data_IF_810623082044
#
_entry.id   IF_810623082044
#
_cell.length_a   1.000
_cell.length_b   1.000
_cell.length_c   1.000
_cell.angle_alpha   90.00
_cell.angle_beta   90.00
_cell.angle_gamma   90.00
#
_symmetry.space_group_name_H-M   'P 1'
#
loop_
_entity.id
_entity.type
_entity.pdbx_description
1 polymer ?
#
# COMPACT_ATOMS: atom_id res chain seq x y z
N UNK A 1 1.22 20.54 21.53
CA UNK A 1 0.28 19.92 22.21
C UNK A 1 0.28 18.24 21.39
N UNK A 2 1.39 17.47 21.43
CA UNK A 2 1.20 16.11 20.63
C UNK A 2 0.43 15.06 21.35
N UNK A 3 -1.02 15.27 20.05
CA UNK A 3 -1.71 13.93 19.91
C UNK A 3 -1.07 13.00 18.92
N UNK A 4 -0.52 11.91 19.60
CA UNK A 4 -0.15 10.45 18.95
C UNK A 4 -1.43 10.58 17.62
N UNK A 5 -1.26 10.64 16.55
CA UNK A 5 -1.89 10.38 15.74
C UNK A 5 -2.12 8.72 15.59
N UNK A 6 -3.46 8.17 16.07
CA UNK A 6 -3.90 6.79 15.77
C UNK A 6 -4.97 6.78 14.82
N UNK A 7 -5.08 5.91 14.21
CA UNK A 7 -5.74 5.60 13.12
C UNK A 7 -6.96 4.73 13.42
N UNK A 8 -7.07 4.60 15.00
CA UNK A 8 -8.35 3.62 15.32
C UNK A 8 -9.41 3.90 15.52
N UNK A 9 -9.41 5.59 15.20
CA UNK A 9 -10.61 5.64 14.58
C UNK A 9 -11.15 6.20 13.22
N UNK A 10 -10.60 5.54 11.85
CA UNK A 10 -10.62 5.33 10.83
C UNK A 10 -12.14 4.35 10.81
N UNK A 11 -12.06 3.33 11.69
CA UNK A 11 -12.38 2.24 11.86
C UNK A 11 -14.11 1.60 11.25
N UNK A 12 -15.19 3.08 12.04
CA UNK A 12 -16.11 3.38 11.64
C UNK A 12 -16.54 3.60 10.86
N UNK A 13 -16.15 3.85 9.21
CA UNK A 13 -16.79 4.05 8.09
C UNK A 13 -16.69 3.11 7.20
N UNK A 14 -16.45 2.11 7.23
CA UNK A 14 -15.97 0.85 6.69
C UNK A 14 -17.69 -0.56 6.32
N UNK A 15 -18.47 -0.09 7.22
CA UNK A 15 -20.35 -1.33 7.25
C UNK A 15 -21.05 -0.67 5.89
N UNK A 16 -20.58 -0.61 4.83
CA UNK A 16 -22.00 -1.29 4.18
C UNK A 16 -22.47 -2.46 4.82
N UNK A 17 -24.16 -2.20 4.85
CA UNK A 17 -24.74 -3.32 5.65
C UNK A 17 -24.70 -5.00 4.96
N UNK A 18 -24.42 -5.67 6.42
CA UNK A 18 -24.40 -7.11 6.17
C UNK A 18 -24.87 -7.73 7.21
N UNK A 19 -26.31 -7.89 7.15
CA UNK A 19 -26.85 -8.99 7.93
C UNK A 19 -25.92 -10.34 7.63
N UNK A 20 -25.78 -10.41 9.20
CA UNK A 20 -25.20 -12.02 8.83
C UNK A 20 -26.02 -13.36 8.32
N UNK A 21 -26.18 -13.72 7.25
CA UNK A 21 -26.68 -14.92 7.02
C UNK A 21 -25.96 -16.25 6.89
N UNK A 22 -25.67 -16.64 8.15
CA UNK A 22 -25.71 -18.19 8.49
C UNK A 22 -26.63 -18.76 7.54
N UNK A 23 -25.43 -19.42 6.18
CA UNK A 23 -26.41 -20.03 5.21
C UNK A 23 -25.97 -22.01 5.59
N UNK A 24 -26.77 -22.12 6.45
CA UNK A 24 -26.74 -23.47 6.89
C UNK A 24 -27.26 -24.35 5.24
N UNK A 25 -26.25 -25.21 4.91
CA UNK A 25 -27.21 -26.09 3.62
C UNK A 25 -27.54 -26.82 4.36
N UNK A 26 -29.35 -27.26 4.20
CA UNK A 26 -30.00 -28.15 4.15
C UNK A 26 -30.79 -28.17 3.14
N UNK A 27 -30.13 -29.91 2.59
CA UNK A 27 -30.59 -30.47 2.19
C UNK A 27 -32.51 -31.10 1.98
N UNK A 28 -32.68 -31.13 1.06
CA UNK A 28 -34.08 -31.19 0.85
C UNK A 28 -34.58 -31.68 -0.57
N UNK A 29 -35.13 -33.28 -0.91
CA UNK A 29 -35.03 -33.81 -1.99
C UNK A 29 -36.11 -33.24 -2.62
N UNK A 30 -35.94 -33.68 -4.04
CA UNK A 30 -37.34 -34.05 -4.80
C UNK A 30 -37.29 -32.84 -5.61
N UNK A 31 -37.41 -33.06 -7.05
CA UNK A 31 -38.66 -33.53 -8.18
C UNK A 31 -37.92 -33.80 -9.48
N UNK A 32 -38.74 -35.10 -9.46
CA UNK A 32 -38.60 -35.53 -11.09
C UNK A 32 -38.80 -34.61 -12.39
N UNK A 33 -38.00 -34.24 -13.55
CA UNK A 33 -38.15 -34.45 -14.76
C UNK A 33 -37.81 -34.99 -15.61
N UNK A 34 -38.01 -36.19 -16.83
CA UNK A 34 -37.69 -37.22 -17.60
C UNK A 34 -37.86 -36.49 -18.71
N UNK A 35 -38.18 -36.90 -19.38
CA UNK A 35 -36.54 -36.86 -20.66
C UNK A 35 -36.38 -36.57 -22.01
N UNK A 36 -35.20 -35.87 -22.69
CA UNK A 36 -35.06 -35.35 -24.37
C UNK A 36 -34.39 -36.60 -24.70
N UNK A 37 -34.39 -37.05 -25.05
CA UNK A 37 -32.94 -38.07 -26.00
C UNK A 37 -33.03 -37.16 -26.99
N UNK A 38 -31.34 -36.97 -27.37
CA UNK A 38 -30.60 -36.95 -28.83
C UNK A 38 -29.26 -37.44 -29.11
N UNK A 39 -28.82 -38.32 -29.91
CA UNK A 39 -27.51 -38.70 -30.29
C UNK A 39 -27.05 -38.06 -31.14
N UNK A 40 -25.55 -38.39 -31.32
CA UNK A 40 -24.51 -38.81 -32.70
C UNK A 40 -23.38 -37.98 -32.14
N UNK A 41 -22.57 -38.26 -31.69
CA UNK A 41 -21.70 -38.97 -32.81
C UNK A 41 -20.82 -40.29 -32.09
N UNK A 42 -20.37 -41.16 -31.75
CA UNK A 42 -19.21 -42.12 -32.73
C UNK A 42 -17.97 -41.73 -32.81
N UNK A 43 -16.92 -42.31 -31.67
CA UNK A 43 -15.58 -43.11 -31.98
C UNK A 43 -15.56 -44.44 -31.63
N UNK A 44 -15.42 -45.62 -32.05
CA UNK A 44 -14.87 -46.52 -31.57
C UNK A 44 -14.01 -47.03 -32.72
N UNK A 45 -12.73 -47.64 -31.67
CA UNK A 45 -12.14 -48.78 -32.70
C UNK A 45 -11.89 -50.21 -31.37
N UNK A 46 -12.81 -50.99 -32.20
CA UNK A 46 -12.67 -52.54 -32.14
C UNK A 46 -11.38 -52.65 -31.05
N UNK A 47 -11.22 -53.19 -30.18
CA UNK A 47 -11.50 -55.24 -30.07
C UNK A 47 -9.92 -55.61 -29.76
N UNK A 48 -9.89 -56.59 -28.64
CA UNK A 48 -9.67 -57.81 -28.34
C UNK A 48 -9.69 -58.34 -26.95
N UNK A 49 -10.52 -59.56 -27.42
CA UNK A 49 -10.64 -60.58 -26.54
C UNK A 49 -9.30 -61.29 -25.75
N UNK A 50 -8.85 -61.42 -24.72
CA UNK A 50 -8.08 -62.04 -24.00
C UNK A 50 -8.88 -62.03 -22.81
N UNK A 51 -9.40 -63.41 -22.32
CA UNK A 51 -10.18 -64.34 -21.18
C UNK A 51 -8.84 -64.82 -20.20
N UNK A 52 -8.84 -63.80 -19.16
CA UNK A 52 -8.04 -64.12 -18.26
C UNK A 52 -8.44 -64.91 -16.89
N UNK A 53 -7.89 -65.73 -15.79
CA UNK A 53 -8.71 -65.88 -14.75
C UNK A 53 -8.92 -64.99 -13.36
N UNK A 54 -10.11 -65.09 -13.41
CA UNK A 54 -10.79 -64.18 -12.65
C UNK A 54 -9.92 -63.92 -11.01
N UNK A 55 -10.67 -62.35 -10.06
CA UNK A 55 -9.57 -62.58 -8.87
C UNK A 55 -9.61 -63.66 -8.01
N UNK A 56 -9.15 -64.53 -7.16
CA UNK A 56 -9.51 -65.25 -5.99
C UNK A 56 -9.31 -63.86 -4.99
N UNK A 57 -10.28 -64.27 -3.68
CA UNK A 57 -10.80 -63.55 -3.00
C UNK A 57 -9.44 -63.81 -1.71
N UNK A 58 -9.38 -61.78 -2.11
CA UNK A 58 -8.08 -61.96 -0.30
C UNK A 58 -8.80 -62.12 0.29
N UNK A 59 -8.15 -62.60 1.91
CA UNK A 59 -8.66 -63.28 3.20
C UNK A 59 -8.80 -61.92 3.74
N UNK A 60 -9.62 -62.01 5.21
CA UNK A 60 -10.09 -60.91 6.04
C UNK A 60 -9.04 -60.20 6.34
N UNK A 61 -7.71 -60.65 6.90
CA UNK A 61 -6.69 -59.92 7.37
C UNK A 61 -6.07 -58.67 6.43
N UNK A 62 -5.87 -59.18 5.26
CA UNK A 62 -5.20 -57.82 4.40
C UNK A 62 -6.38 -56.57 3.88
N UNK A 63 -7.42 -56.41 4.10
CA UNK A 63 -8.67 -55.91 4.71
C UNK A 63 -8.35 -54.56 5.89
N UNK A 64 -7.86 -55.39 6.50
CA UNK A 64 -7.28 -54.56 7.68
C UNK A 64 -6.17 -53.13 7.92
N UNK A 65 -4.78 -54.01 6.68
CA UNK A 65 -3.93 -53.43 6.61
C UNK A 65 -3.71 -52.21 5.40
N UNK A 66 -5.08 -52.05 4.76
CA UNK A 66 -4.71 -51.40 3.89
C UNK A 66 -5.39 -49.43 4.18
N UNK A 67 -6.66 -49.97 5.31
CA UNK A 67 -7.27 -48.78 5.76
C UNK A 67 -6.54 -47.95 6.76
N UNK A 68 -5.18 -48.56 7.70
CA UNK A 68 -4.43 -48.00 9.09
C UNK A 68 -3.30 -47.31 8.31
N UNK A 69 -2.84 -47.53 6.89
CA UNK A 69 -1.64 -46.91 6.13
C UNK A 69 -1.60 -45.06 5.81
N UNK A 70 -2.45 -44.88 5.43
CA UNK A 70 -3.26 -43.64 5.09
C UNK A 70 -3.07 -42.84 5.79
N UNK A 71 -3.99 -43.37 7.17
CA UNK A 71 -4.14 -42.22 8.19
C UNK A 71 -2.67 -42.21 8.83
N UNK A 72 -2.00 -43.17 9.17
CA UNK A 72 -1.05 -42.50 10.05
C UNK A 72 -0.07 -42.02 9.68
N UNK A 73 0.59 -42.24 7.73
CA UNK A 73 0.97 -41.09 7.15
C UNK A 73 1.14 -39.80 7.23
N UNK A 74 -0.53 -39.66 6.91
CA UNK A 74 -1.48 -38.29 7.08
C UNK A 74 -1.08 -37.86 8.81
N UNK A 75 -1.29 -38.40 9.70
CA UNK A 75 -0.97 -37.77 11.09
C UNK A 75 0.56 -37.97 11.27
N UNK A 76 1.52 -38.97 10.80
CA UNK A 76 3.15 -38.65 11.05
C UNK A 76 3.20 -37.41 9.92
N UNK A 77 3.09 -36.92 8.70
CA UNK A 77 2.76 -35.75 7.98
C UNK A 77 2.08 -34.83 8.67
N UNK A 78 1.36 -34.68 9.07
CA UNK A 78 0.71 -33.20 9.59
C UNK A 78 1.35 -33.16 10.90
N UNK A 79 1.55 -34.36 12.09
CA UNK A 79 2.52 -34.01 13.26
C UNK A 79 3.84 -33.61 13.07
N UNK A 80 4.82 -34.24 11.78
CA UNK A 80 5.92 -33.27 11.67
C UNK A 80 5.77 -32.33 10.88
N UNK A 81 5.54 -31.66 9.87
CA UNK A 81 4.59 -30.21 9.81
C UNK A 81 4.45 -29.45 10.70
N UNK A 82 3.58 -30.03 11.72
CA UNK A 82 3.21 -29.34 12.73
C UNK A 82 4.87 -28.92 14.31
N UNK A 83 5.38 -29.78 13.95
CA UNK A 83 6.31 -29.77 15.01
C UNK A 83 7.11 -28.82 14.61
N UNK A 84 7.55 -28.60 13.50
CA UNK A 84 8.38 -27.01 13.02
C UNK A 84 7.35 -26.34 12.42
N UNK A 85 6.52 -25.95 12.01
CA UNK A 85 5.20 -25.18 11.73
C UNK A 85 5.41 -23.81 11.47
N UNK A 86 6.06 -22.53 11.14
CA UNK A 86 6.21 -21.61 10.82
C UNK A 86 4.64 -20.90 10.17
N UNK A 87 4.13 -20.71 11.87
CA UNK A 87 3.24 -19.93 12.12
C UNK A 87 3.17 -18.50 11.50
N UNK A 88 2.28 -18.69 10.73
CA UNK A 88 1.98 -17.21 9.99
C UNK A 88 1.22 -16.17 10.59
N UNK A 89 1.63 -14.81 11.09
CA UNK A 89 0.50 -13.90 11.20
C UNK A 89 -0.06 -13.13 10.22
N UNK A 90 -1.34 -13.07 10.10
CA UNK A 90 -1.95 -12.43 9.25
C UNK A 90 -2.53 -11.77 9.92
N UNK A 91 -2.63 -9.78 9.10
CA UNK A 91 -3.04 -8.44 9.86
C UNK A 91 -3.81 -8.05 8.62
N UNK A 92 -4.88 -7.80 8.78
CA UNK A 92 -5.73 -6.98 8.44
C UNK A 92 -5.44 -5.55 8.43
N UNK A 93 -6.67 -4.55 7.62
CA UNK A 93 -6.31 -3.19 7.63
C UNK A 93 -6.69 -2.70 9.22
N UNK A 94 -7.27 -3.33 9.15
CA UNK A 94 -7.58 -2.80 10.86
C UNK A 94 -6.91 -3.21 12.34
N UNK A 95 -6.10 -4.27 11.74
CA UNK A 95 -4.77 -4.93 13.07
C UNK A 95 -3.92 -4.11 12.33
N UNK A 96 -3.59 -3.49 11.12
CA UNK A 96 -2.52 -2.73 11.02
C UNK A 96 -2.65 -1.22 11.27
N UNK A 97 -4.12 -0.24 11.50
CA UNK A 97 -4.21 0.52 11.76
C UNK A 97 -4.07 0.83 13.25
N UNK A 98 -4.37 -0.44 13.88
CA UNK A 98 -4.10 -0.07 15.74
C UNK A 98 -2.65 -0.54 15.95
N UNK A 99 -1.77 -0.98 14.81
CA UNK A 99 -0.11 -1.58 14.87
C UNK A 99 0.38 -0.45 14.71
N UNK A 100 0.08 0.53 14.25
CA UNK A 100 0.56 1.94 13.46
C UNK A 100 0.05 2.87 13.73
N UNK A 101 1.12 3.96 14.00
CA UNK A 101 0.61 5.90 14.09
C UNK A 101 1.79 6.14 13.38
N UNK A 102 1.30 7.54 13.03
CA UNK A 102 1.67 8.32 11.66
C UNK A 102 3.31 8.61 12.19
N UNK A 103 3.60 9.01 13.25
CA UNK A 103 4.81 9.32 14.19
C UNK A 103 5.68 7.93 14.09
N UNK A 104 5.16 7.09 14.57
CA UNK A 104 5.93 5.56 14.07
C UNK A 104 6.53 5.33 12.73
N UNK A 105 5.22 5.59 11.79
CA UNK A 105 5.67 5.48 10.14
C UNK A 105 6.38 6.80 9.64
N UNK A 106 6.42 7.74 10.25
CA UNK A 106 7.72 8.93 9.86
C UNK A 106 9.18 7.83 10.29
N UNK A 107 8.94 7.32 11.54
CA UNK A 107 10.42 7.02 11.95
C UNK A 107 10.78 5.79 11.46
N UNK A 108 9.66 5.42 10.64
CA UNK A 108 10.10 3.45 10.08
C UNK A 108 10.65 4.73 8.61
N UNK A 109 10.00 5.63 7.90
CA UNK A 109 10.24 6.35 6.44
C UNK A 109 12.06 6.79 6.58
N UNK A 110 12.19 7.56 7.93
CA UNK A 110 13.68 7.93 8.03
C UNK A 110 14.86 6.78 8.34
N UNK A 111 14.19 5.79 8.63
CA UNK A 111 15.25 4.20 8.80
C UNK A 111 15.26 3.68 7.37
N UNK A 112 14.10 3.99 6.72
CA UNK A 112 14.16 3.24 5.59
C UNK A 112 15.62 4.31 4.68
N UNK A 113 15.11 5.98 4.84
CA UNK A 113 16.40 6.40 4.10
C UNK A 113 17.85 6.06 4.75
N UNK A 114 17.62 6.21 5.86
CA UNK A 114 18.98 5.65 6.37
C UNK A 114 19.81 4.56 5.42
N UNK A 115 18.90 3.71 5.52
CA UNK A 115 18.95 2.01 5.09
C UNK A 115 20.23 2.24 3.53
N UNK A 116 18.96 3.64 2.53
CA UNK A 116 18.65 3.84 1.44
C UNK A 116 20.19 4.06 1.07
N UNK A 117 20.43 5.50 2.02
CA UNK A 117 22.10 6.20 1.97
C UNK A 117 22.98 5.09 2.28
N UNK A 118 23.33 4.20 2.76
CA UNK A 118 23.89 3.01 3.20
C UNK A 118 24.08 2.49 2.26
N UNK A 119 23.33 2.09 1.26
CA UNK A 119 23.06 0.96 0.27
C UNK A 119 22.48 -0.65 1.12
N UNK A 120 22.13 -0.31 2.14
CA UNK A 120 21.87 -1.69 2.94
C UNK A 120 20.88 -2.49 2.26
N UNK A 121 20.64 -2.53 1.47
CA UNK A 121 19.66 -3.14 0.77
C UNK A 121 19.40 -3.82 -0.68
N UNK A 122 18.86 -4.74 -0.67
CA UNK A 122 18.73 -5.44 -1.84
C UNK A 122 17.31 -5.15 -2.69
N UNK A 123 16.93 -4.27 -3.88
CA UNK A 123 15.48 -3.85 -4.30
C UNK A 123 15.61 -3.64 -5.38
N UNK A 124 15.71 -5.04 -6.48
CA UNK A 124 15.19 -4.74 -7.95
C UNK A 124 14.49 -4.25 -8.29
N UNK A 125 14.16 -3.67 -9.88
CA UNK A 125 13.53 -2.48 -9.76
C UNK A 125 11.77 -3.31 -10.39
N UNK A 126 10.55 -3.03 -10.05
CA UNK A 126 9.78 -3.28 -9.48
C UNK A 126 8.86 -3.89 -10.85
N UNK A 127 8.87 -5.46 -11.23
CA UNK A 127 8.08 -6.09 -11.51
C UNK A 127 6.40 -5.68 -12.75
N UNK A 128 6.56 -5.31 -13.49
CA UNK A 128 5.22 -4.52 -14.25
C UNK A 128 4.46 -5.80 -14.45
N UNK A 129 3.12 -5.87 -14.18
CA UNK A 129 2.54 -7.00 -15.67
C UNK A 129 1.23 -5.67 -15.75
N UNK A 130 1.11 -5.76 -16.97
CA UNK A 130 -0.17 -5.22 -17.59
C UNK A 130 -1.17 -6.28 -17.57
N UNK A 131 -2.35 -5.72 -17.31
CA UNK A 131 -3.52 -6.88 -17.70
C UNK A 131 -5.11 -5.29 -17.74
N UNK A 132 -5.01 -5.58 -19.08
CA UNK A 132 -5.55 -5.10 -20.19
C UNK A 132 -5.10 -3.29 -19.80
N UNK A 133 -6.44 -2.69 -18.96
CA UNK A 133 -5.79 -1.26 -18.82
C UNK A 133 -5.06 -0.86 -17.47
N UNK A 134 -5.05 -2.01 -16.65
CA UNK A 134 -4.73 -1.97 -15.47
C UNK A 134 -3.30 -2.22 -15.19
N UNK A 135 -2.84 -1.87 -13.80
CA UNK A 135 -1.28 -2.63 -13.54
C UNK A 135 -1.35 -3.76 -12.33
N UNK A 136 -0.37 -4.48 -12.32
CA UNK A 136 -0.22 -5.19 -10.91
C UNK A 136 1.42 -5.23 -10.96
N UNK A 137 1.87 -4.67 -9.61
CA UNK A 137 3.14 -4.61 -9.24
C UNK A 137 4.15 -5.40 -8.59
N UNK A 138 5.06 -5.62 -8.98
CA UNK A 138 5.71 -6.89 -7.79
C UNK A 138 6.60 -6.22 -7.34
N UNK A 139 7.34 -5.88 -6.15
CA UNK A 139 7.74 -4.93 -5.29
C UNK A 139 8.68 -6.04 -4.43
N UNK A 140 9.75 -6.77 -4.56
CA UNK A 140 10.21 -7.03 -3.69
C UNK A 140 11.89 -5.87 -3.38
N UNK A 141 12.03 -6.63 -2.29
CA UNK A 141 13.24 -5.84 -1.03
C UNK A 141 13.56 -6.68 -0.28
N UNK A 142 14.93 -6.79 0.34
CA UNK A 142 15.22 -7.43 1.73
C UNK A 142 16.64 -6.32 2.03
N UNK A 143 16.68 -6.62 3.34
CA UNK A 143 17.60 -5.44 4.06
C UNK A 143 18.49 -7.22 4.88
N UNK A 144 19.28 -6.98 5.22
CA UNK A 144 20.18 -7.75 6.33
C UNK A 144 18.63 -8.38 7.80
N UNK A 145 18.17 -7.25 7.85
CA UNK A 145 17.17 -7.48 9.37
C UNK A 145 16.07 -8.07 8.50
N UNK A 146 15.81 -7.99 7.63
CA UNK A 146 13.93 -8.71 7.03
C UNK A 146 14.30 -8.60 5.49
N UNK A 147 13.28 -9.76 4.57
CA UNK A 147 13.02 -9.80 3.32
C UNK A 147 11.48 -9.73 3.45
N UNK A 148 11.23 -9.45 2.16
CA UNK A 148 9.72 -9.36 1.95
C UNK A 148 9.21 -8.80 0.31
N UNK A 149 8.27 -9.24 -0.31
CA UNK A 149 7.60 -8.11 -0.61
C UNK A 149 6.26 -7.72 -1.27
N UNK A 150 5.92 -6.61 -1.87
CA UNK A 150 4.33 -6.29 -1.79
C UNK A 150 4.50 -6.79 -3.15
N UNK A 151 2.41 -7.06 -2.95
CA UNK A 151 1.90 -6.80 -4.20
C UNK A 151 1.20 -5.96 -4.21
N UNK A 152 1.04 -4.99 -4.90
CA UNK A 152 -0.10 -3.86 -5.47
C UNK A 152 -0.82 -4.37 -6.98
N UNK A 153 -2.04 -3.91 -6.86
CA UNK A 153 -2.94 -4.12 -8.11
C UNK A 153 -3.55 -2.33 -8.21
N UNK A 154 -3.61 -1.78 -9.20
CA UNK A 154 -3.93 -0.17 -9.71
C UNK A 154 -5.37 -0.69 -10.89
N UNK A 155 -6.43 -0.42 -10.36
CA UNK A 155 -7.49 -0.66 -11.44
C UNK A 155 -7.92 0.73 -11.30
N UNK A 156 -7.74 1.61 -12.26
CA UNK A 156 -8.88 3.02 -11.81
C UNK A 156 -9.96 2.82 -11.76
N UNK A 157 -10.58 1.86 -12.98
CA UNK A 157 -12.15 1.91 -13.39
C UNK A 157 -13.11 0.87 -12.24
N UNK A 158 -12.35 0.46 -10.85
CA UNK A 158 -13.07 0.22 -9.94
C UNK A 158 -13.73 1.45 -9.17
N UNK A 159 -15.02 0.59 -9.28
CA UNK A 159 -16.40 2.00 -8.73
C UNK A 159 -16.71 1.37 -7.33
N UNK A 160 -16.57 -0.23 -7.05
CA UNK A 160 -17.25 -0.46 -6.30
C UNK A 160 -16.15 -1.17 -5.05
N UNK A 161 -14.66 -0.69 -5.09
CA UNK A 161 -13.94 -1.46 -4.27
C UNK A 161 -12.51 -0.35 -4.37
N UNK A 162 -11.52 -0.47 -3.79
CA UNK A 162 -10.58 0.19 -3.91
C UNK A 162 -9.80 0.57 -5.19
N UNK A 163 -9.53 1.39 -5.83
CA UNK A 163 -8.15 2.06 -6.95
C UNK A 163 -7.25 0.65 -6.82
N UNK A 164 -6.61 1.05 -5.77
CA UNK A 164 -5.15 0.31 -5.22
C UNK A 164 -5.49 -1.02 -4.24
N UNK A 165 -5.41 -1.75 -4.58
CA UNK A 165 -5.34 -3.28 -3.35
C UNK A 165 -4.15 -3.71 -3.37
N UNK A 166 -3.54 -3.95 -2.41
CA UNK A 166 -2.27 -4.89 -2.40
C UNK A 166 -1.68 -5.32 -0.42
N UNK A 167 -1.35 -6.52 -0.83
CA UNK A 167 -0.57 -7.36 0.35
C UNK A 167 1.01 -7.22 0.41
N UNK A 168 1.45 -7.17 1.57
CA UNK A 168 2.45 -7.18 1.73
C UNK A 168 3.29 -8.69 2.90
N UNK A 169 3.79 -9.46 2.54
CA UNK A 169 4.67 -10.97 2.61
C UNK A 169 5.87 -10.45 3.41
N UNK A 170 5.67 -10.89 4.53
CA UNK A 170 7.51 -10.58 5.47
C UNK A 170 8.20 -11.84 5.33
N UNK A 171 9.16 -11.97 5.24
CA UNK A 171 10.17 -13.53 5.53
C UNK A 171 11.13 -13.47 6.65
N UNK A 172 11.81 -14.29 7.22
CA UNK A 172 12.47 -13.66 8.18
C UNK A 172 13.98 -14.06 7.27
N UNK A 173 15.01 -13.07 7.44
CA UNK A 173 16.20 -13.40 6.52
C UNK A 173 16.84 -14.44 6.96
N UNK A 174 16.66 -14.78 8.60
CA UNK A 174 17.90 -16.11 9.05
C UNK A 174 17.37 -17.27 8.53
N UNK A 175 16.08 -17.69 8.60
CA UNK A 175 15.49 -18.87 8.52
C UNK A 175 14.91 -19.24 7.59
N UNK A 176 14.12 -18.13 6.46
CA UNK A 176 13.33 -18.13 5.30
C UNK A 176 11.70 -18.48 5.74
N UNK A 177 11.52 -18.32 6.97
CA UNK A 177 10.00 -18.29 7.75
C UNK A 177 9.79 -17.45 6.89
N UNK A 178 7.84 -17.59 6.89
CA UNK A 178 6.97 -16.70 6.31
C UNK A 178 6.34 -16.01 7.71
N UNK A 179 6.83 -14.77 7.91
CA UNK A 179 6.41 -13.80 9.26
C UNK A 179 5.28 -13.56 9.60
N UNK A 180 5.13 -12.67 8.12
CA UNK A 180 3.49 -11.94 8.23
C UNK A 180 2.73 -11.65 7.05
N UNK A 181 1.78 -11.97 6.42
CA UNK A 181 0.86 -11.35 5.28
C UNK A 181 -0.23 -10.03 5.87
N UNK A 182 0.45 -8.85 5.27
CA UNK A 182 -0.66 -8.04 5.99
C UNK A 182 -1.58 -7.22 4.70
N UNK A 183 -1.99 -6.29 5.05
CA UNK A 183 -3.51 -5.61 4.41
C UNK A 183 -1.98 -4.44 3.92
N UNK A 184 -1.42 -4.43 2.43
CA UNK A 184 -0.70 -3.66 1.83
C UNK A 184 -1.41 -2.31 2.03
N UNK A 185 -2.50 -2.35 1.26
CA UNK A 185 -3.41 -1.11 0.72
C UNK A 185 -3.55 0.04 1.97
N UNK A 186 -3.57 -0.63 3.46
CA UNK A 186 -3.79 0.31 4.22
C UNK A 186 -2.07 0.83 4.84
N UNK A 187 -1.31 -0.34 5.08
CA UNK A 187 0.31 -0.16 4.90
C UNK A 187 0.92 1.03 3.87
N UNK A 188 0.59 0.98 2.38
CA UNK A 188 0.63 1.98 1.50
C UNK A 188 0.39 3.39 2.21
N UNK A 189 -0.85 3.81 2.34
CA UNK A 189 -1.32 5.05 2.82
C UNK A 189 -0.53 5.28 3.45
N UNK A 190 -0.67 4.73 4.86
CA UNK A 190 0.38 4.83 6.36
C UNK A 190 1.88 5.67 5.87
N UNK A 191 2.62 4.55 5.12
CA UNK A 191 4.47 4.91 4.75
C UNK A 191 4.09 6.02 3.56
N UNK A 192 3.16 5.78 2.58
CA UNK A 192 3.05 7.50 1.69
C UNK A 192 3.09 8.79 2.36
N UNK A 193 1.66 8.57 3.01
CA UNK A 193 1.69 9.66 4.25
C UNK A 193 2.85 10.27 4.86
N UNK A 194 3.54 9.36 5.42
CA UNK A 194 4.87 9.54 6.45
C UNK A 194 6.45 9.71 5.26
N UNK A 195 6.22 9.66 4.21
CA UNK A 195 6.93 10.18 3.34
C UNK A 195 6.67 11.69 3.11
N UNK A 196 5.86 12.32 2.84
CA UNK A 196 5.23 13.71 2.59
C UNK A 196 5.39 14.22 4.03
N UNK A 197 5.30 13.54 5.32
CA UNK A 197 5.13 13.57 6.67
C UNK A 197 6.91 14.51 6.75
N UNK A 198 7.63 13.14 6.64
CA UNK A 198 9.27 13.15 6.20
C UNK A 198 9.79 14.44 5.68
N UNK A 199 8.81 14.81 4.26
CA UNK A 199 9.08 15.68 3.66
C UNK A 199 8.92 17.16 4.16
N UNK A 200 7.71 17.32 4.59
CA UNK A 200 7.36 18.56 5.42
C UNK A 200 8.63 18.94 7.03
N UNK A 201 9.14 17.82 7.34
CA UNK A 201 9.65 17.90 8.19
C UNK A 201 11.10 18.38 7.99
N UNK A 202 11.95 18.03 7.28
CA UNK A 202 13.01 18.78 6.81
C UNK A 202 12.98 19.84 5.92
N UNK A 203 12.32 19.47 4.67
CA UNK A 203 12.12 20.78 4.19
C UNK A 203 11.24 22.00 4.13
N UNK A 204 9.94 22.17 4.90
CA UNK A 204 9.18 23.00 4.64
C UNK A 204 10.01 24.38 5.72
N UNK A 205 9.32 25.37 5.94
CA UNK A 205 9.75 26.29 6.99
C UNK A 205 9.21 25.82 8.20
N UNK A 206 10.09 26.17 9.41
CA UNK A 206 10.08 26.21 10.67
C UNK A 206 8.69 26.45 11.42
N UNK A 207 8.09 27.32 10.75
CA UNK A 207 7.04 28.62 11.02
C UNK A 207 5.71 27.80 10.21
N UNK A 208 6.23 27.08 9.40
CA UNK A 208 4.64 26.56 8.49
C UNK A 208 3.29 26.88 9.17
N UNK A 209 3.00 27.40 9.20
CA UNK A 209 1.08 27.00 9.36
C UNK A 209 0.44 26.46 8.85
N UNK A 210 0.19 26.75 7.28
CA UNK A 210 -0.86 26.82 6.80
C UNK A 210 -0.61 25.12 5.50
N UNK A 211 -0.99 24.55 5.27
CA UNK A 211 -1.18 23.09 4.22
C UNK A 211 -2.34 23.44 3.57
N UNK A 212 -2.06 23.09 1.78
CA UNK A 212 -2.68 23.14 0.84
C UNK A 212 -2.76 21.99 0.13
N UNK A 213 -3.87 20.96 0.04
CA UNK A 213 -4.40 19.73 -0.80
C UNK A 213 -5.12 20.00 -2.08
N UNK A 214 -3.90 19.11 -3.31
CA UNK A 214 -4.71 19.35 -4.45
C UNK A 214 -4.77 17.18 -4.58
N UNK A 215 -6.27 17.20 -4.50
CA UNK A 215 -6.65 15.80 -4.59
C UNK A 215 -6.78 15.31 -3.55
N UNK A 216 -8.27 15.30 -2.83
CA UNK A 216 -8.57 14.77 -1.76
C UNK A 216 -9.11 12.68 -2.08
N UNK A 217 -8.54 12.01 -2.56
CA UNK A 217 -8.10 11.17 -2.63
C UNK A 217 -7.73 10.30 -1.68
N UNK A 218 -7.49 9.11 -1.39
CA UNK A 218 -6.99 8.20 -0.73
C UNK A 218 -5.90 8.64 -0.23
N UNK A 219 -4.69 8.50 -0.66
CA UNK A 219 -3.38 9.26 -0.64
C UNK A 219 -3.38 10.53 -0.22
N UNK A 220 -4.12 11.64 -0.58
CA UNK A 220 -4.09 12.61 -0.51
C UNK A 220 -4.42 12.71 1.95
N UNK A 221 -5.56 11.69 2.15
CA UNK A 221 -5.97 12.42 3.39
C UNK A 221 -4.37 11.75 4.61
N UNK A 222 -3.52 10.58 4.12
CA UNK A 222 -2.40 10.35 5.03
C UNK A 222 -1.62 11.21 4.68
N UNK A 223 -1.22 11.86 3.40
CA UNK A 223 -0.11 13.32 3.45
C UNK A 223 -0.43 14.12 4.20
N UNK A 224 -1.83 14.42 4.22
CA UNK A 224 -2.14 15.60 5.22
C UNK A 224 -2.07 15.27 6.62
N UNK A 225 -2.24 14.14 6.88
CA UNK A 225 -2.34 13.33 8.18
C UNK A 225 -0.47 13.15 8.84
N UNK A 226 0.47 12.78 7.73
CA UNK A 226 1.62 13.12 7.90
C UNK A 226 2.25 14.79 7.74
N UNK A 227 1.83 15.71 6.98
CA UNK A 227 2.15 17.06 6.95
C UNK A 227 1.75 17.90 8.30
N UNK A 228 0.61 17.48 9.28
CA UNK A 228 0.20 18.03 10.55
C UNK A 228 0.85 16.87 11.89
N UNK A 229 1.88 15.94 11.31
CA UNK A 229 2.15 15.09 12.44
C UNK A 229 3.87 15.97 12.77
N UNK A 230 4.19 16.73 11.27
CA UNK A 230 5.79 17.17 11.12
C UNK A 230 5.45 18.50 11.34
N UNK A 231 4.21 19.14 10.99
CA UNK A 231 4.33 20.40 11.22
C UNK A 231 2.97 21.08 12.63
N UNK A 232 3.26 22.34 13.13
CA UNK A 232 1.83 22.68 13.65
C UNK A 232 1.02 23.54 13.12
N UNK A 233 0.40 22.57 11.95
CA UNK A 233 -0.37 23.33 11.06
C UNK A 233 -1.84 23.68 11.82
N UNK A 234 -2.45 24.86 11.26
CA UNK A 234 -3.54 25.73 12.09
C UNK A 234 -4.25 25.92 10.90
N UNK A 235 -4.17 25.79 9.82
CA UNK A 235 -5.39 26.03 8.28
C UNK A 235 -5.04 25.24 7.48
N UNK A 236 -5.86 24.41 6.97
CA UNK A 236 -6.08 23.35 5.80
C UNK A 236 -7.01 24.28 4.90
N UNK A 237 -6.30 24.28 3.22
CA UNK A 237 -7.15 24.56 2.21
C UNK A 237 -7.12 23.38 1.52
N UNK A 238 -8.42 22.70 0.78
CA UNK A 238 -8.67 21.87 0.10
C UNK A 238 -8.86 22.17 -1.77
N UNK A 239 -8.80 21.63 -2.51
CA UNK A 239 -8.90 21.69 -3.98
C UNK A 239 -9.31 20.54 -4.41
N UNK A 240 -10.10 20.56 -4.89
CA UNK A 240 -10.39 19.29 -6.21
C UNK A 240 -11.36 19.50 -7.43
N UNK A 241 -10.55 18.94 -8.02
CA UNK A 241 -11.16 19.26 -9.40
C UNK A 241 -12.91 18.28 -9.42
N UNK A 242 -12.92 17.66 -8.57
CA UNK A 242 -14.27 17.00 -8.56
C UNK A 242 -14.55 18.00 -7.45
N UNK A 243 -15.40 18.69 -7.16
CA UNK A 243 -15.78 19.36 -5.69
C UNK A 243 -16.56 18.31 -4.76
N UNK A 244 -17.50 17.55 -5.46
CA UNK A 244 -18.11 16.52 -4.76
C UNK A 244 -17.37 15.41 -3.25
N UNK A 245 -16.28 15.20 -3.74
CA UNK A 245 -15.22 14.82 -3.55
C UNK A 245 -14.35 15.43 -1.84
N UNK A 246 -14.90 16.28 -1.80
CA UNK A 246 -14.25 17.32 -0.67
C UNK A 246 -15.20 16.67 0.64
N UNK A 247 -16.22 17.08 0.93
CA UNK A 247 -17.20 16.72 1.70
C UNK A 247 -16.97 15.64 1.80
N UNK A 248 -16.97 14.05 1.48
CA UNK A 248 -16.40 12.89 2.58
C UNK A 248 -14.93 13.33 2.81
N UNK A 249 -14.03 13.41 2.09
CA UNK A 249 -12.53 13.62 2.53
C UNK A 249 -12.76 14.35 3.80
N UNK A 250 -13.08 15.44 4.06
CA UNK A 250 -13.28 16.25 5.27
C UNK A 250 -14.04 15.34 6.48
N UNK A 251 -14.52 14.65 6.41
CA UNK A 251 -15.31 13.53 7.25
C UNK A 251 -14.52 12.56 7.73
N UNK A 252 -13.60 12.25 6.55
CA UNK A 252 -12.45 11.04 7.03
C UNK A 252 -11.48 11.44 7.80
N UNK A 253 -10.85 12.96 7.03
CA UNK A 253 -9.91 13.60 7.98
C UNK A 253 -9.78 13.82 8.87
N UNK A 254 -11.25 14.58 9.89
CA UNK A 254 -11.24 15.26 11.13
C UNK A 254 -11.62 13.81 11.93
N UNK A 255 -11.95 12.20 11.65
CA UNK A 255 -11.96 11.25 12.20
C UNK A 255 -10.19 11.09 12.96
N UNK A 256 -9.51 11.56 12.14
CA UNK A 256 -7.58 11.25 12.47
C UNK A 256 -7.21 12.53 13.42
N UNK A 257 -7.67 14.14 12.45
CA UNK A 257 -7.40 15.29 13.14
C UNK A 257 -8.36 15.88 13.55
N UNK A 258 -9.33 16.27 13.97
CA UNK A 258 -10.76 17.19 14.77
C UNK A 258 -10.47 18.36 14.78
N UNK A 259 -9.52 19.04 15.08
CA UNK A 259 -9.33 20.43 15.67
C UNK A 259 -8.44 21.45 15.03
N UNK A 260 -8.56 21.14 13.61
CA UNK A 260 -8.06 21.64 12.54
C UNK A 260 -8.71 22.39 11.68
N UNK A 261 -8.81 23.45 11.46
CA UNK A 261 -9.84 24.43 10.26
C UNK A 261 -9.30 23.78 8.91
N UNK A 262 -10.57 23.48 8.40
CA UNK A 262 -10.83 23.20 6.89
C UNK A 262 -11.62 23.64 6.29
N UNK A 263 -10.69 24.62 5.05
CA UNK A 263 -11.12 25.85 4.14
C UNK A 263 -11.28 24.93 2.83
N UNK A 264 -12.16 25.12 2.01
CA UNK A 264 -12.47 25.16 0.17
C UNK A 264 -12.03 26.46 0.17
N UNK A 265 -10.83 26.13 -1.22
CA UNK A 265 -10.34 26.82 -1.86
C UNK A 265 -10.98 26.81 -2.69
N UNK A 266 -11.25 27.76 -3.48
CA UNK A 266 -12.25 28.43 -5.22
C UNK A 266 -11.64 27.90 -5.81
N UNK A 267 -10.25 27.85 -5.98
CA UNK A 267 -9.15 27.75 -7.27
C UNK A 267 -7.73 27.07 -6.70
N UNK A 268 -7.22 26.68 -7.40
CA UNK A 268 -5.80 25.70 -6.90
C UNK A 268 -5.26 27.32 -7.44
N UNK A 269 -4.86 28.41 -7.38
CA UNK A 269 -4.03 29.71 -7.23
C UNK A 269 -5.06 29.85 -5.97
N UNK A 270 -5.80 30.14 -5.67
CA UNK A 270 -6.11 30.51 -3.80
C UNK A 270 -5.58 29.52 -2.92
N UNK A 271 -5.39 28.15 -3.17
CA UNK A 271 -4.98 27.46 -2.53
C UNK A 271 -3.29 27.46 -2.31
N UNK A 272 -2.85 27.90 -3.78
CA UNK A 272 -0.75 28.11 -3.48
C UNK A 272 -0.94 29.63 -2.68
N UNK A 273 -1.82 30.60 -2.82
CA UNK A 273 -1.42 31.79 -2.24
C UNK A 273 -1.12 31.73 -1.03
N UNK A 274 -2.44 31.21 -0.12
CA UNK A 274 -2.31 30.74 1.50
C UNK A 274 -1.38 29.72 1.79
N UNK A 275 -1.34 28.62 1.21
CA UNK A 275 0.16 27.53 1.65
C UNK A 275 1.12 27.87 2.00
N UNK A 276 1.61 27.22 3.04
CA UNK A 276 3.23 27.36 3.00
C UNK A 276 4.02 26.06 2.72
N UNK A 277 2.63 24.79 2.66
CA UNK A 277 3.15 23.24 2.22
C UNK A 277 1.98 22.74 1.47
N UNK A 278 2.55 22.91 0.03
CA UNK A 278 1.95 22.71 -1.02
C UNK A 278 1.61 21.04 -1.48
N UNK A 279 0.84 20.09 -1.71
CA UNK A 279 0.43 18.65 -1.71
C UNK A 279 -0.23 19.00 -2.81
N UNK A 280 0.44 17.98 -3.49
CA UNK A 280 -0.56 16.89 -4.91
C UNK A 280 -0.34 15.76 -5.00
N UNK A 281 -1.82 15.17 -4.90
CA UNK A 281 -2.02 13.67 -4.94
C UNK A 281 -3.01 13.23 -5.64
N UNK A 282 -3.06 13.96 -7.36
CA UNK A 282 -3.67 13.37 -7.82
C UNK A 282 -3.12 12.01 -9.22
N UNK A 283 -4.42 12.08 -10.00
CA UNK A 283 -3.93 11.21 -11.19
C UNK A 283 -3.94 11.77 -12.72
N UNK A 284 -3.80 12.82 -12.37
CA UNK A 284 -3.63 13.97 -13.81
C UNK A 284 -2.45 13.49 -14.33
N UNK A 285 -2.40 13.40 -15.64
CA UNK A 285 -1.56 14.10 -16.81
C UNK A 285 -1.12 15.30 -17.10
N UNK A 286 -1.56 16.27 -16.59
CA UNK A 286 -1.70 17.61 -16.58
C UNK A 286 -1.52 18.34 -15.45
N UNK A 287 -0.28 19.51 -15.71
CA UNK A 287 -0.49 20.23 -14.33
C UNK A 287 -1.56 20.55 -13.57
N UNK A 288 -1.54 20.59 -12.40
CA UNK A 288 -2.87 20.88 -11.17
C UNK A 288 -2.49 22.13 -10.51
N UNK A 289 -1.06 22.78 -10.54
CA UNK A 289 -0.90 23.49 -9.60
C UNK A 289 -1.33 25.14 -10.70
N UNK A 290 -1.51 26.40 -10.69
CA UNK A 290 -1.43 27.42 -11.01
C UNK A 290 0.15 27.90 -11.72
N UNK A 291 -0.30 28.05 -13.12
CA UNK A 291 1.31 29.00 -13.73
C UNK A 291 1.86 30.17 -13.43
N UNK A 292 2.17 29.76 -12.44
CA UNK A 292 2.31 31.86 -11.45
C UNK A 292 3.51 31.14 -10.87
N UNK A 293 3.99 32.51 -10.47
CA UNK A 293 5.46 32.19 -10.13
C UNK A 293 4.84 32.69 -8.27
N UNK A 294 4.14 31.91 -7.38
CA UNK A 294 3.64 31.91 -6.47
C UNK A 294 4.50 31.16 -5.17
N UNK A 295 5.63 30.39 -5.28
CA UNK A 295 6.03 29.69 -5.12
C UNK A 295 7.03 29.62 -3.79
N UNK A 296 7.42 31.02 -3.58
CA UNK A 296 8.71 31.43 -3.21
C UNK A 296 8.51 31.03 -1.89
N UNK A 297 9.50 30.70 -1.28
CA UNK A 297 9.51 30.36 0.47
C UNK A 297 8.73 29.20 1.01
N UNK A 298 8.06 28.73 -0.44
CA UNK A 298 7.28 27.40 0.16
C UNK A 298 8.01 26.04 0.26
N UNK A 299 7.53 25.08 0.77
CA UNK A 299 7.45 23.61 -0.08
C UNK A 299 6.45 22.88 -0.61
N UNK A 300 6.62 22.52 -1.68
CA UNK A 300 5.79 21.54 -3.06
C UNK A 300 6.22 20.33 -2.69
N UNK A 301 5.02 18.96 -2.62
CA UNK A 301 5.33 17.75 -2.24
C UNK A 301 4.39 17.02 -3.39
N UNK A 302 5.09 16.37 -4.61
CA UNK A 302 4.35 15.59 -5.08
C UNK A 302 4.06 14.31 -5.05
N UNK A 303 3.26 13.80 -5.01
CA UNK A 303 3.14 12.37 -5.26
C UNK A 303 2.19 11.55 -6.10
N UNK A 304 1.82 12.61 -6.45
CA UNK A 304 0.59 11.47 -7.70
C UNK A 304 1.04 11.59 -8.93
N UNK A 305 2.00 12.00 -9.32
CA UNK A 305 2.70 11.50 -11.17
C UNK A 305 3.70 9.99 -10.64
N UNK A 306 3.42 9.10 -11.11
CA UNK A 306 4.25 7.75 -10.58
C UNK A 306 4.42 7.48 -12.27
N UNK A 307 4.20 8.02 -13.23
CA UNK A 307 4.16 7.15 -14.94
C UNK A 307 4.93 8.31 -15.57
N UNK A 308 5.56 8.22 -16.70
CA UNK A 308 6.22 9.24 -17.30
C UNK A 308 5.12 10.16 -17.98
N UNK A 309 4.11 9.72 -18.33
CA UNK A 309 3.08 10.67 -19.14
C UNK A 309 2.24 11.62 -17.80
N UNK A 310 2.20 11.25 -16.42
CA UNK A 310 1.43 11.71 -15.62
C UNK A 310 2.47 13.02 -14.97
N UNK A 311 1.38 14.18 -14.65
CA UNK A 311 2.30 15.27 -14.55
C UNK A 311 1.36 16.64 -13.70
N UNK A 312 1.86 16.70 -12.54
CA UNK A 312 1.23 17.87 -11.37
C UNK A 312 1.62 18.66 -11.00
N UNK A 313 3.21 19.23 -11.63
CA UNK A 313 4.03 21.04 -11.26
C UNK A 313 3.55 21.11 -12.74
N UNK A 314 3.31 22.75 -12.97
CA UNK A 314 3.22 23.66 -14.21
C UNK A 314 5.03 23.91 -14.64
N UNK A 315 5.08 24.68 -15.48
CA UNK A 315 6.51 24.72 -16.16
C UNK A 315 7.32 25.78 -15.13
N UNK A 316 5.85 26.81 -14.60
CA UNK A 316 5.99 28.01 -13.66
C UNK A 316 7.29 27.50 -12.64
N UNK A 317 6.11 26.43 -11.74
CA UNK A 317 6.85 25.85 -10.69
C UNK A 317 8.45 25.38 -10.82
N UNK A 318 8.85 24.73 -12.02
CA UNK A 318 10.29 24.07 -12.75
C UNK A 318 11.16 25.01 -12.83
N UNK A 319 10.47 26.24 -13.50
CA UNK A 319 12.07 27.24 -14.15
C UNK A 319 12.68 27.79 -13.38
N UNK A 320 12.10 28.30 -12.30
CA UNK A 320 13.52 28.38 -10.94
C UNK A 320 14.43 28.02 -10.71
N UNK A 321 13.58 26.32 -10.78
CA UNK A 321 14.00 25.53 -9.40
C UNK A 321 15.11 25.07 -9.66
N UNK A 322 16.04 25.32 -8.93
CA UNK A 322 18.01 24.86 -9.04
C UNK A 322 18.00 23.06 -9.00
N UNK A 323 17.07 22.68 -8.14
CA UNK A 323 17.18 21.38 -7.56
C UNK A 323 16.16 20.81 -7.29
N UNK A 324 15.48 19.37 -7.07
CA UNK A 324 14.62 19.06 -7.32
C UNK A 324 14.66 17.41 -5.81
N UNK A 325 13.96 17.33 -5.15
CA UNK A 325 14.60 16.53 -3.54
C UNK A 325 13.57 15.26 -4.30
N UNK A 326 14.11 14.12 -4.57
CA UNK A 326 13.38 12.75 -5.23
C UNK A 326 13.81 11.73 -3.94
N UNK A 327 12.60 10.74 -3.63
CA UNK A 327 12.56 9.54 -2.74
C UNK A 327 13.74 8.30 -3.06
N UNK A 328 13.50 8.36 -4.30
CA UNK A 328 14.69 7.28 -4.88
C UNK A 328 15.19 7.50 -6.50
N UNK A 329 16.63 7.10 -7.04
CA UNK A 329 17.16 7.39 -8.31
C UNK A 329 15.35 7.06 -9.47
N UNK A 330 14.92 6.29 -9.06
CA UNK A 330 13.64 5.52 -9.69
C UNK A 330 12.66 6.79 -10.33
N UNK A 331 12.40 7.99 -9.46
CA UNK A 331 11.55 8.64 -9.45
C UNK A 331 12.02 9.97 -10.76
N UNK A 332 13.25 9.81 -11.05
CA UNK A 332 13.64 11.03 -12.25
C UNK A 332 12.91 10.02 -13.95
N UNK A 333 13.25 9.03 -13.81
CA UNK A 333 12.43 8.01 -14.75
C UNK A 333 10.97 8.21 -14.73
N UNK A 334 10.31 7.40 -13.67
CA UNK A 334 9.00 7.03 -13.49
C UNK A 334 8.01 8.37 -13.56
N UNK A 335 8.37 9.68 -12.77
CA UNK A 335 7.70 10.85 -13.13
C UNK A 335 7.75 11.82 -14.01
N UNK A 336 6.72 12.32 -15.00
CA UNK A 336 6.92 13.35 -15.76
C UNK A 336 6.80 14.53 -14.97
N UNK A 337 7.04 14.62 -13.22
CA UNK A 337 7.28 16.13 -12.84
C UNK A 337 9.07 16.20 -12.64
N UNK A 338 9.64 14.74 -12.94
CA UNK A 338 11.41 15.00 -12.62
C UNK A 338 11.83 15.60 -14.44
N UNK A 339 11.34 16.66 -14.02
CA UNK A 339 12.52 17.77 -15.27
C UNK A 339 13.98 17.63 -15.69
N UNK A 340 14.25 17.17 -17.05
CA UNK A 340 15.50 16.37 -17.00
C UNK A 340 16.63 17.55 -16.80
N UNK A 341 16.39 18.72 -16.76
CA UNK A 341 17.32 20.00 -16.64
C UNK A 341 17.72 20.34 -15.31
N UNK A 342 16.52 19.77 -14.09
CA UNK A 342 16.84 19.47 -13.02
C UNK A 342 17.77 18.67 -11.97
N UNK A 343 19.04 19.34 -11.26
CA UNK A 343 19.64 18.92 -10.29
C UNK A 343 18.88 17.97 -9.50
N UNK A 344 18.81 16.42 -9.47
CA UNK A 344 18.21 15.20 -8.45
C UNK A 344 18.91 15.45 -7.34
N UNK A 345 18.40 15.44 -6.23
CA UNK A 345 19.42 15.32 -4.48
C UNK A 345 18.65 14.05 -4.29
N UNK A 346 19.40 12.68 -3.86
CA UNK A 346 18.44 11.97 -2.95
C UNK A 346 17.55 12.23 -1.64
N UNK A 347 16.56 12.26 -1.38
CA UNK A 347 16.23 12.53 -0.11
C UNK A 347 16.69 11.97 0.91
N UNK A 348 17.60 10.69 0.72
CA UNK A 348 18.40 10.17 1.94
C UNK A 348 18.97 11.26 2.10
N UNK A 349 20.10 12.02 1.53
CA UNK A 349 21.16 13.09 1.91
C UNK A 349 20.22 14.10 2.97
N UNK A 350 18.90 14.58 2.53
CA UNK A 350 18.59 15.18 3.63
C UNK A 350 18.48 14.65 5.11
N UNK A 351 17.67 13.52 5.24
CA UNK A 351 17.65 12.80 6.26
C UNK A 351 18.67 12.42 6.95
N UNK A 352 19.79 11.87 6.66
CA UNK A 352 21.47 11.79 7.01
C UNK A 352 22.12 13.16 7.03
N UNK A 353 21.77 14.04 7.17
CA UNK A 353 22.47 15.23 6.74
C UNK A 353 23.43 15.69 6.07
N UNK A 354 23.75 14.90 4.80
CA UNK A 354 24.56 15.34 3.99
C UNK A 354 24.49 15.94 2.99
N UNK A 355 23.39 16.87 3.32
CA UNK A 355 23.21 18.01 2.30
C UNK A 355 21.81 18.61 3.59
N UNK A 356 22.34 19.87 3.55
CA UNK A 356 21.62 21.41 4.20
C UNK A 356 20.43 21.79 2.82
N UNK A 357 19.26 21.53 3.27
CA UNK A 357 18.08 22.60 2.36
C UNK A 357 18.78 23.82 2.99
N UNK A 358 18.14 25.02 1.81
CA UNK A 358 17.75 26.54 2.07
C UNK A 358 16.39 26.53 2.62
N UNK A 359 16.16 27.01 3.59
CA UNK A 359 14.74 26.98 3.99
C UNK A 359 13.78 28.26 3.57
N UNK A 360 14.98 29.01 3.26
CA UNK A 360 13.98 30.23 2.67
C UNK A 360 13.13 30.16 1.33
N UNK A 361 13.83 28.93 0.18
CA UNK A 361 14.09 29.11 -0.65
C UNK A 361 13.12 28.00 -1.14
N UNK A 362 12.03 28.03 -2.31
CA UNK A 362 11.31 26.97 -2.87
C UNK A 362 11.87 25.57 -2.75
N UNK A 363 11.13 25.04 -2.05
CA UNK A 363 11.74 23.39 -1.83
C UNK A 363 10.24 22.68 -2.85
N UNK A 364 11.14 21.62 -3.65
CA UNK A 364 9.98 20.94 -3.92
C UNK A 364 10.22 19.02 -4.19
N UNK A 365 9.84 18.52 -3.65
CA UNK A 365 9.85 17.21 -3.15
C UNK A 365 9.08 16.32 -4.17
N UNK A 366 9.60 15.21 -4.84
CA UNK A 366 8.79 14.11 -5.42
C UNK A 366 9.13 13.00 -5.21
N UNK A 367 7.74 11.82 -4.64
CA UNK A 367 8.07 10.66 -4.48
C UNK A 367 7.38 9.74 -5.47
N UNK A 368 8.02 8.43 -6.13
CA UNK A 368 7.23 7.57 -6.23
C UNK A 368 7.15 6.45 -5.82
N UNK A 369 7.79 6.18 -4.97
CA UNK A 369 7.52 5.49 -3.75
C UNK A 369 8.68 4.14 -4.21
N UNK A 370 9.39 3.91 -3.31
CA UNK A 370 10.19 2.64 -3.21
C UNK A 370 9.79 1.33 -2.20
N UNK A 371 10.26 -0.12 -2.86
CA UNK A 371 9.92 -1.46 -1.65
C UNK A 371 10.55 -0.98 -0.62
N UNK A 372 11.64 -0.75 -0.27
CA UNK A 372 12.12 -0.44 1.23
C UNK A 372 11.32 0.47 1.79
N UNK A 373 10.15 1.12 1.78
CA UNK A 373 9.38 1.80 2.20
C UNK A 373 8.53 0.77 2.60
N UNK A 374 7.95 0.13 1.87
CA UNK A 374 7.64 -0.81 2.13
C UNK A 374 7.36 -1.74 3.17
N UNK A 375 9.15 -2.67 2.84
CA UNK A 375 9.65 -3.48 3.75
C UNK A 375 9.74 -3.18 5.34
N UNK A 376 10.14 -1.28 5.65
CA UNK A 376 10.52 -1.10 6.83
C UNK A 376 9.27 -0.79 7.21
N UNK A 377 8.47 -0.22 6.40
CA UNK A 377 7.13 -0.33 7.26
C UNK A 377 6.34 -1.22 7.57
N UNK A 378 5.77 -2.34 7.10
CA UNK A 378 6.10 -3.52 7.30
C UNK A 378 6.45 -3.98 8.73
N UNK A 379 7.29 -4.62 8.84
CA UNK A 379 8.07 -4.82 9.71
C UNK A 379 8.01 -4.16 11.01
N UNK A 380 8.24 -2.42 11.48
CA UNK A 380 7.60 -1.95 11.97
C UNK A 380 6.21 -2.19 12.31
N UNK A 381 5.18 -2.56 11.92
CA UNK A 381 3.87 -3.27 11.96
C UNK A 381 3.95 -4.28 12.42
N UNK A 382 4.65 -5.50 12.26
CA UNK A 382 4.58 -6.86 12.52
C UNK A 382 5.31 -6.65 14.33
N UNK A 383 6.20 -5.81 14.05
CA UNK A 383 6.70 -6.15 15.61
C UNK A 383 5.89 -5.30 16.28
N UNK A 384 5.02 -4.13 15.85
CA UNK A 384 4.04 -3.91 16.70
C UNK A 384 2.94 -4.41 17.04
N UNK A 385 2.36 -5.30 16.22
CA UNK A 385 1.17 -6.39 16.51
C UNK A 385 1.61 -7.64 17.17
N UNK A 386 2.67 -7.82 17.27
CA UNK A 386 3.40 -9.26 18.19
C UNK A 386 3.10 -8.52 19.75
N UNK A 387 3.79 -7.34 19.84
CA UNK A 387 3.50 -6.49 21.03
C UNK A 387 2.52 -6.51 21.64
N UNK A 388 1.39 -6.34 21.04
CA UNK A 388 0.26 -5.97 20.97
C UNK A 388 -1.09 -7.12 21.25
N UNK A 389 -0.31 -8.61 20.56
CA UNK A 389 -1.40 -9.75 20.75
C UNK A 389 -2.27 -9.70 19.71
N UNK A 390 -2.13 -8.81 18.30
CA UNK A 390 -3.26 -8.50 17.40
C UNK A 390 -3.24 -9.27 16.34
N UNK A 391 -4.18 -9.67 15.35
CA UNK A 391 -3.55 -10.26 13.96
C UNK A 391 -4.38 -11.81 14.16
N UNK A 392 -4.24 -12.51 13.42
CA UNK A 392 -4.37 -14.09 12.83
C UNK A 392 -3.54 -15.26 12.65
N UNK A 393 -2.94 -16.06 13.86
CA UNK A 393 -1.94 -17.07 13.73
C UNK A 393 -2.71 -18.01 12.48
N UNK A 394 -2.09 -18.44 11.53
CA UNK A 394 -1.84 -19.18 10.82
C UNK A 394 -0.95 -20.49 10.75
N UNK A 395 -1.08 -21.40 10.79
CA UNK A 395 -0.73 -22.73 10.40
C UNK A 395 -0.46 -22.78 8.91
N UNK A 396 0.46 -22.69 8.08
CA UNK A 396 0.92 -22.24 6.68
C UNK A 396 1.53 -23.60 6.38
#
# INVERSE_FOLDING_TARGET
MNAKLSFTRLMKDKTPGHERQTVFHRVDEGQNVGPETKELSRYSPQSDKAAGPGPKAASPAAKSFFIMFPLCLTYIFTKSLKEGGAALLVLNGCDVLKAASMQEMMAAVEKAYRIYEENGYQMPLRTHFTIRDNSVLFMPCSTNEAAGAKIVSVFPDNKDRPVTQGAVLLVDSRNGSMKTLMDGTVLTGLRTGAIGGAAAKYLAPSDAKTAGLIGTGYQGLYQLAGVCTARNIENIFLFNRTPSNIPPFIRRFKTLIPNIPVHIAKSARELAEKADILITATSSATPVLPEEDLYDGKLVIGIGSYQPHMREFPDALLKNLKSIYIDSHDAAKESGDVDSRLKTIPFSKIVTQKVKPDPNTLQVFKSTGMALFDLVAAETVYKKAIQLGIGQMLDF
#
